data_IF_725311450594
#
_entry.id   IF_725311450594
#
_cell.length_a   1.000
_cell.length_b   1.000
_cell.length_c   1.000
_cell.angle_alpha   90.00
_cell.angle_beta   90.00
_cell.angle_gamma   90.00
#
_symmetry.space_group_name_H-M   'P 1'
#
loop_
_entity.id
_entity.type
_entity.pdbx_description
1 polymer ?
#
# COMPACT_ATOMS: atom_id res chain seq x y z
N UNK A 1 38.97 -47.54 45.60
CA UNK A 1 38.84 -47.92 43.77
C UNK A 1 37.57 -48.35 43.43
N UNK A 2 36.16 -48.61 44.23
CA UNK A 2 35.04 -48.85 43.61
C UNK A 2 34.42 -48.03 43.75
N UNK A 3 34.36 -46.58 44.19
CA UNK A 3 33.32 -45.16 43.60
C UNK A 3 33.71 -44.64 42.37
N UNK A 4 34.34 -45.26 41.71
CA UNK A 4 34.93 -44.52 40.29
C UNK A 4 34.33 -45.45 38.98
N UNK A 5 34.07 -47.00 39.45
CA UNK A 5 33.42 -47.67 38.71
C UNK A 5 31.79 -47.36 38.77
N UNK A 6 31.30 -46.59 39.47
CA UNK A 6 29.66 -46.29 39.95
C UNK A 6 29.80 -45.09 39.13
N UNK A 7 30.45 -44.20 38.98
CA UNK A 7 30.20 -42.78 38.41
C UNK A 7 30.57 -42.82 36.80
N UNK A 8 31.65 -43.94 36.31
CA UNK A 8 31.15 -44.63 35.18
C UNK A 8 30.52 -44.79 34.50
N UNK A 9 29.63 -45.74 34.84
CA UNK A 9 28.12 -46.54 34.97
C UNK A 9 27.41 -45.54 34.90
N UNK A 10 27.27 -44.75 36.06
CA UNK A 10 26.07 -43.86 35.65
C UNK A 10 25.86 -42.45 34.71
N UNK A 11 27.15 -42.35 33.97
CA UNK A 11 26.99 -41.56 32.84
C UNK A 11 27.31 -42.17 31.79
N UNK A 12 27.15 -43.30 31.56
CA UNK A 12 27.42 -44.33 30.36
C UNK A 12 25.24 -44.49 30.13
N UNK A 13 24.78 -44.80 31.17
CA UNK A 13 23.31 -45.26 31.17
C UNK A 13 22.46 -43.23 30.90
N UNK A 14 23.01 -42.26 31.18
CA UNK A 14 22.17 -41.23 31.30
C UNK A 14 22.93 -40.66 29.40
N UNK A 15 23.50 -41.21 28.79
CA UNK A 15 23.98 -40.98 26.99
C UNK A 15 23.30 -41.97 26.51
N UNK A 16 22.74 -43.26 26.82
CA UNK A 16 22.13 -43.80 26.08
C UNK A 16 20.34 -43.85 25.77
N UNK A 17 20.36 -42.91 26.75
CA UNK A 17 18.91 -42.74 26.70
C UNK A 17 18.92 -41.12 25.46
N UNK A 18 19.54 -40.70 25.41
CA UNK A 18 19.51 -39.55 24.18
C UNK A 18 19.63 -40.31 22.75
N UNK A 19 20.13 -41.49 22.86
CA UNK A 19 19.78 -42.31 21.02
C UNK A 19 18.70 -43.00 21.26
N UNK A 20 17.83 -43.29 21.48
CA UNK A 20 16.54 -44.20 21.47
C UNK A 20 15.26 -43.48 21.54
N UNK A 21 15.39 -42.02 21.73
CA UNK A 21 14.09 -41.60 21.14
C UNK A 21 14.33 -40.77 19.85
N UNK A 22 14.85 -41.18 19.10
CA UNK A 22 14.49 -40.93 17.39
C UNK A 22 13.21 -41.63 17.19
N UNK A 23 12.17 -41.70 17.78
CA UNK A 23 10.58 -41.84 17.68
C UNK A 23 9.90 -40.82 16.84
N UNK A 24 9.91 -40.22 16.09
CA UNK A 24 8.67 -39.41 15.04
C UNK A 24 7.92 -38.69 16.01
N UNK A 25 7.86 -37.70 16.96
CA UNK A 25 6.65 -37.23 17.48
C UNK A 25 6.52 -36.93 16.47
N UNK A 26 5.65 -37.58 16.01
CA UNK A 26 3.94 -36.83 14.94
C UNK A 26 3.21 -36.35 15.55
N UNK A 27 4.02 -34.68 15.80
CA UNK A 27 3.06 -33.84 16.32
C UNK A 27 2.40 -33.31 14.86
N UNK A 28 1.47 -34.56 14.83
CA UNK A 28 0.39 -33.69 13.54
C UNK A 28 -0.11 -31.96 14.26
N UNK A 29 0.95 -30.91 14.29
CA UNK A 29 0.41 -29.53 14.66
C UNK A 29 -0.58 -29.53 13.21
N UNK A 30 -2.06 -29.77 13.61
CA UNK A 30 -3.12 -28.87 12.82
C UNK A 30 -2.59 -27.91 12.90
N UNK A 31 -2.00 -27.34 12.07
CA UNK A 31 -2.09 -26.15 11.17
C UNK A 31 -3.65 -25.65 11.41
N UNK A 32 -3.82 -24.92 12.07
CA UNK A 32 -5.18 -24.40 12.59
C UNK A 32 -5.16 -23.56 11.14
N UNK A 33 -5.63 -24.36 10.11
CA UNK A 33 -6.33 -22.93 8.72
C UNK A 33 -7.24 -22.11 9.77
N UNK A 34 -6.13 -20.73 9.98
CA UNK A 34 -6.93 -19.73 10.32
C UNK A 34 -7.64 -19.58 9.44
N UNK A 35 -9.11 -19.79 9.16
CA UNK A 35 -9.89 -19.67 8.17
C UNK A 35 -9.72 -17.89 7.83
N UNK A 36 -8.95 -17.86 6.81
CA UNK A 36 -8.71 -16.22 6.36
C UNK A 36 -10.41 -16.09 6.41
N UNK A 37 -11.63 -15.59 6.54
CA UNK A 37 -12.51 -15.00 6.54
C UNK A 37 -12.66 -14.15 5.75
N UNK A 38 -12.47 -14.36 4.56
CA UNK A 38 -12.86 -13.32 3.27
C UNK A 38 -14.25 -12.99 3.01
N UNK A 39 -14.68 -13.16 4.59
CA UNK A 39 -16.52 -12.62 4.45
C UNK A 39 -16.39 -11.49 5.26
N UNK A 40 -17.30 -10.47 4.90
CA UNK A 40 -17.36 -9.43 5.89
C UNK A 40 -17.41 -9.86 7.13
N UNK A 41 -16.38 -9.00 8.05
CA UNK A 41 -16.28 -9.55 9.61
C UNK A 41 -17.39 -8.45 9.99
N UNK A 42 -18.76 -9.61 11.13
CA UNK A 42 -19.21 -8.60 11.68
C UNK A 42 -18.68 -7.50 12.63
N UNK A 43 -17.42 -7.75 12.60
CA UNK A 43 -16.53 -6.70 13.69
C UNK A 43 -15.86 -6.02 13.51
N UNK A 44 -16.64 -5.25 11.89
CA UNK A 44 -15.39 -4.27 11.26
C UNK A 44 -17.09 -3.81 11.00
N UNK A 45 -17.67 -2.99 10.60
CA UNK A 45 -18.40 -1.75 10.11
C UNK A 45 -17.65 -0.66 9.71
N UNK A 46 -17.14 -0.69 8.01
CA UNK A 46 -16.47 0.25 7.64
C UNK A 46 -17.65 1.61 7.21
N UNK A 47 -17.72 2.17 8.13
CA UNK A 47 -18.72 3.74 8.12
C UNK A 47 -18.52 4.32 6.92
N UNK A 48 -19.55 4.13 5.93
CA UNK A 48 -19.59 4.83 5.14
C UNK A 48 -20.18 6.52 5.14
N UNK A 49 -19.89 7.70 5.03
CA UNK A 49 -19.66 9.13 5.43
C UNK A 49 -20.44 10.01 4.29
N UNK A 50 -20.68 9.21 3.23
CA UNK A 50 -21.59 10.16 2.21
C UNK A 50 -20.80 10.46 1.32
N UNK A 51 -19.67 10.16 1.30
CA UNK A 51 -18.49 10.80 0.27
C UNK A 51 -18.60 10.08 -1.12
N UNK A 52 -18.29 10.68 -2.17
CA UNK A 52 -17.89 10.26 -3.51
C UNK A 52 -16.83 8.98 -3.49
N UNK A 53 -17.45 7.96 -4.12
CA UNK A 53 -16.57 6.36 -4.10
C UNK A 53 -16.29 6.59 -5.57
N UNK A 54 -15.13 5.99 -6.02
CA UNK A 54 -14.91 5.55 -7.53
C UNK A 54 -15.05 4.32 -7.86
N UNK A 55 -16.25 4.44 -8.43
CA UNK A 55 -17.04 3.39 -9.23
C UNK A 55 -16.72 3.37 -10.45
N UNK A 56 -16.18 4.53 -11.09
CA UNK A 56 -16.03 5.01 -12.36
C UNK A 56 -14.46 4.11 -12.72
N UNK A 57 -14.49 4.02 -13.51
CA UNK A 57 -12.84 3.56 -14.14
C UNK A 57 -11.70 4.83 -13.51
N UNK A 58 -10.56 4.36 -13.36
CA UNK A 58 -9.60 5.45 -12.45
C UNK A 58 -8.79 5.80 -13.81
N UNK A 59 -8.87 7.04 -13.75
CA UNK A 59 -7.36 7.83 -14.91
C UNK A 59 -6.72 8.19 -13.57
N UNK A 60 -5.18 7.31 -13.22
CA UNK A 60 -4.35 7.80 -12.28
C UNK A 60 -3.44 8.54 -13.05
N UNK A 61 -3.16 9.55 -11.83
CA UNK A 61 -1.94 10.57 -12.48
C UNK A 61 -0.86 10.78 -11.82
N UNK A 62 0.13 10.17 -11.71
CA UNK A 62 1.54 10.80 -10.77
C UNK A 62 2.26 11.54 -10.91
N UNK A 63 2.18 12.56 -9.28
CA UNK A 63 3.33 13.71 -10.04
C UNK A 63 4.23 13.11 -8.60
N UNK A 64 5.53 12.87 -9.31
CA UNK A 64 6.60 12.99 -8.37
C UNK A 64 7.24 14.53 -7.84
N UNK A 65 7.34 14.79 -6.53
CA UNK A 65 7.45 16.07 -6.13
C UNK A 65 8.84 15.72 -5.09
N UNK A 66 9.87 16.55 -5.98
CA UNK A 66 11.38 16.34 -5.64
C UNK A 66 12.07 15.51 -5.71
N UNK A 67 13.31 15.14 -5.35
CA UNK A 67 14.38 14.17 -5.88
C UNK A 67 13.73 12.55 -5.62
N UNK A 68 13.21 12.44 -6.67
CA UNK A 68 12.37 10.94 -6.67
C UNK A 68 14.01 9.84 -7.11
N UNK A 69 13.90 8.50 -5.90
CA UNK A 69 15.02 7.59 -6.30
C UNK A 69 14.22 6.78 -7.39
N UNK A 70 15.04 6.69 -8.86
CA UNK A 70 14.15 5.76 -10.02
C UNK A 70 13.72 4.47 -9.15
N UNK A 71 14.23 3.39 -8.63
CA UNK A 71 14.05 2.17 -7.59
C UNK A 71 13.11 2.50 -7.18
N UNK A 72 12.38 2.95 -5.95
CA UNK A 72 11.43 3.87 -5.77
C UNK A 72 9.94 4.12 -6.61
N UNK A 73 10.36 4.55 -7.38
CA UNK A 73 9.33 5.47 -8.32
C UNK A 73 9.13 3.81 -8.82
N UNK A 74 9.86 2.83 -9.48
CA UNK A 74 9.36 1.67 -9.86
C UNK A 74 8.60 0.87 -9.12
N UNK A 75 9.30 0.56 -7.65
CA UNK A 75 8.07 -0.02 -6.95
C UNK A 75 6.91 0.21 -6.23
N UNK A 76 6.66 1.66 -6.92
CA UNK A 76 5.31 2.14 -6.79
C UNK A 76 4.26 2.42 -7.87
N UNK A 77 5.33 2.22 -9.35
CA UNK A 77 4.25 1.42 -10.15
C UNK A 77 3.93 0.68 -10.19
N UNK A 78 4.51 -0.58 -10.18
CA UNK A 78 4.39 -1.97 -9.87
C UNK A 78 3.64 -1.92 -9.22
N UNK A 79 3.38 -1.37 -8.17
CA UNK A 79 2.24 -1.79 -6.97
C UNK A 79 1.00 -0.94 -7.59
N UNK A 80 0.94 -0.19 -8.22
CA UNK A 80 -0.45 0.72 -9.20
C UNK A 80 -0.67 -0.80 -10.34
N UNK A 81 0.50 -1.13 -10.86
CA UNK A 81 0.07 -2.11 -11.86
C UNK A 81 -0.36 -3.50 -11.40
N UNK A 82 -0.71 -3.60 -10.15
CA UNK A 82 -0.78 -5.07 -9.37
C UNK A 82 -2.44 -4.60 -8.92
N UNK A 83 -3.18 -3.78 -9.21
CA UNK A 83 -4.68 -3.53 -8.86
C UNK A 83 -5.13 -4.33 -9.62
N UNK A 84 -5.09 -4.54 -10.77
CA UNK A 84 -6.11 -5.57 -11.72
C UNK A 84 -5.76 -6.51 -11.97
N UNK A 85 -6.24 -7.93 -12.31
CA UNK A 85 -6.04 -9.43 -12.89
C UNK A 85 -6.35 -9.49 -13.98
N UNK A 86 -5.34 -10.08 -14.43
CA UNK A 86 -4.02 -10.71 -14.18
C UNK A 86 -2.80 -9.87 -13.49
N UNK A 87 -1.98 -9.80 -12.83
CA UNK A 87 -0.98 -8.94 -12.31
C UNK A 87 -0.10 -10.53 -11.50
N UNK A 88 1.43 -9.96 -11.71
CA UNK A 88 2.40 -11.27 -11.36
C UNK A 88 1.98 -10.93 -9.83
N UNK A 89 2.69 -12.11 -9.08
CA UNK A 89 2.61 -12.28 -7.76
C UNK A 89 4.02 -11.79 -7.01
N UNK A 90 4.19 -11.02 -6.05
CA UNK A 90 3.01 -10.49 -5.12
C UNK A 90 2.33 -9.34 -5.66
N UNK A 91 0.70 -9.47 -5.68
CA UNK A 91 -0.15 -8.58 -6.64
C UNK A 91 -0.84 -7.93 -4.97
N UNK A 92 -1.77 -6.92 -5.50
CA UNK A 92 -2.54 -6.13 -4.78
C UNK A 92 -3.94 -6.56 -5.02
N UNK A 93 -3.74 -7.01 -5.96
CA UNK A 93 -5.31 -7.69 -6.69
C UNK A 93 -6.65 -8.25 -5.71
N UNK A 94 -5.58 -8.82 -4.66
CA UNK A 94 -6.72 -9.41 -3.67
C UNK A 94 -6.95 -8.47 -2.71
N UNK A 95 -6.27 -7.86 -2.30
CA UNK A 95 -6.52 -6.56 -1.35
C UNK A 95 -8.01 -6.24 -2.43
N UNK A 96 -7.94 -5.34 -3.56
CA UNK A 96 -8.23 -4.25 -4.57
C UNK A 96 -9.79 -5.43 -4.35
N UNK A 97 -10.05 -6.39 -4.57
CA UNK A 97 -11.10 -7.08 -4.83
C UNK A 97 -11.94 -7.24 -3.38
N UNK A 98 -11.49 -7.18 -2.38
CA UNK A 98 -12.39 -6.91 -0.83
C UNK A 98 -12.34 -5.53 -0.98
N UNK A 99 -11.87 -4.44 -1.19
CA UNK A 99 -12.29 -2.86 -1.73
C UNK A 99 -13.67 -2.89 -2.37
N UNK A 100 -13.87 -3.66 -3.24
CA UNK A 100 -14.69 -3.68 -4.37
C UNK A 100 -15.83 -4.10 -4.00
N UNK A 101 -15.95 -4.55 -2.82
CA UNK A 101 -17.30 -4.63 -1.86
C UNK A 101 -17.96 -3.57 -1.41
N UNK A 102 -17.25 -2.50 -1.14
CA UNK A 102 -18.10 -1.61 -0.86
C UNK A 102 -18.52 -0.59 -1.96
N UNK A 103 -19.39 0.30 -1.46
CA UNK A 103 -20.75 1.26 -2.52
C UNK A 103 -20.59 2.49 -1.97
N UNK A 104 -21.17 3.15 -2.73
CA UNK A 104 -21.88 4.28 -2.51
C UNK A 104 -23.40 3.90 -2.45
N UNK A 105 -23.79 5.77 -2.00
CA UNK A 105 -25.45 5.85 -2.14
C UNK A 105 -26.57 5.16 -2.94
N UNK A 106 -25.79 4.84 -4.20
CA UNK A 106 -26.54 4.23 -5.09
C UNK A 106 -26.24 3.11 -5.18
N UNK A 107 -25.73 2.19 -4.40
CA UNK A 107 -25.07 0.91 -4.57
C UNK A 107 -24.10 0.88 -5.46
N UNK A 108 -23.36 1.40 -6.17
CA UNK A 108 -22.25 0.91 -7.15
C UNK A 108 -21.47 0.67 -6.23
N UNK A 109 -20.53 -0.26 -6.66
CA UNK A 109 -19.53 -0.60 -6.18
C UNK A 109 -17.92 0.33 -6.75
N UNK A 110 -17.36 0.34 -6.03
CA UNK A 110 -15.42 0.66 -6.50
C UNK A 110 -15.28 -0.15 -7.76
N UNK A 111 -14.69 0.51 -8.73
CA UNK A 111 -13.92 -0.13 -9.61
C UNK A 111 -13.14 -0.72 -9.72
N UNK A 112 -13.13 -1.86 -10.42
CA UNK A 112 -11.99 -2.77 -10.99
C UNK A 112 -10.73 -2.28 -11.55
N UNK A 113 -11.27 -1.39 -12.07
CA UNK A 113 -10.53 -0.45 -12.97
C UNK A 113 -9.11 0.68 -13.02
N UNK A 114 -8.18 0.24 -12.26
CA UNK A 114 -7.46 1.60 -12.10
C UNK A 114 -6.08 1.47 -12.98
N UNK A 115 -5.73 1.92 -13.86
CA UNK A 115 -5.24 2.99 -14.74
C UNK A 115 -3.37 3.96 -14.93
N UNK A 116 -2.38 3.45 -14.54
CA UNK A 116 -1.56 4.46 -14.29
C UNK A 116 -1.95 5.30 -16.54
N UNK A 117 -2.37 6.60 -16.48
CA UNK A 117 -2.67 7.30 -17.20
C UNK A 117 -1.70 8.36 -17.77
N UNK A 118 -0.25 8.99 -16.69
CA UNK A 118 0.22 9.98 -17.26
C UNK A 118 1.19 9.69 -15.74
N UNK A 119 2.31 10.61 -15.93
CA UNK A 119 3.43 10.93 -14.79
C UNK A 119 3.78 12.47 -15.04
N UNK A 120 4.02 13.09 -14.13
CA UNK A 120 5.04 14.60 -14.07
C UNK A 120 6.10 14.54 -13.44
N UNK A 121 6.79 14.77 -13.15
CA UNK A 121 7.83 15.40 -12.06
C UNK A 121 8.39 16.72 -12.14
N UNK A 122 8.00 17.29 -10.88
CA UNK A 122 8.91 18.38 -9.56
C UNK A 122 10.02 18.32 -9.28
N UNK A 123 11.07 18.07 -10.00
CA UNK A 123 12.67 17.98 -9.22
C UNK A 123 12.87 19.07 -8.66
N UNK A 124 12.49 20.34 -9.42
CA UNK A 124 12.69 21.65 -8.78
C UNK A 124 12.32 22.02 -7.65
N UNK A 125 11.08 21.34 -7.12
CA UNK A 125 10.63 21.75 -6.00
C UNK A 125 9.87 23.38 -6.14
N UNK A 126 8.81 23.19 -7.17
CA UNK A 126 8.15 24.44 -7.36
C UNK A 126 7.31 25.34 -6.18
N UNK A 127 7.42 24.65 -5.33
CA UNK A 127 6.63 25.33 -4.04
C UNK A 127 7.40 24.83 -2.71
N UNK A 128 8.81 24.48 -2.66
CA UNK A 128 9.39 24.95 -1.83
C UNK A 128 9.35 23.39 -1.30
N UNK A 129 10.14 23.26 0.03
CA UNK A 129 10.41 21.81 0.83
C UNK A 129 9.65 21.36 1.85
N UNK A 130 8.38 22.64 1.96
CA UNK A 130 8.03 22.70 3.23
C UNK A 130 6.51 22.98 2.46
N UNK A 131 5.75 21.65 2.59
CA UNK A 131 4.13 22.13 2.28
C UNK A 131 3.17 22.25 2.96
N UNK A 132 1.79 22.70 2.60
CA UNK A 132 1.15 23.20 3.02
C UNK A 132 -0.26 21.77 2.12
N UNK A 133 -1.67 22.38 2.52
CA UNK A 133 -2.34 21.67 1.81
C UNK A 133 -3.02 22.12 0.76
N UNK A 134 -2.67 23.95 0.32
CA UNK A 134 -2.74 25.03 -0.70
C UNK A 134 -1.70 24.99 -1.23
N UNK A 135 -0.46 24.06 -0.61
CA UNK A 135 1.12 23.91 -1.94
C UNK A 135 0.82 23.10 -2.79
N UNK A 136 -0.18 21.54 -2.43
CA UNK A 136 -0.47 20.99 -3.39
C UNK A 136 -1.33 21.32 -4.57
N UNK A 137 -2.26 22.06 -3.86
CA UNK A 137 -2.87 22.32 -5.20
C UNK A 137 -2.51 23.33 -6.04
N UNK A 138 -1.67 23.79 -6.53
CA UNK A 138 -0.21 24.44 -7.07
C UNK A 138 0.60 23.92 -7.61
N UNK A 139 0.69 22.41 -6.95
CA UNK A 139 1.63 21.33 -7.50
C UNK A 139 0.87 20.88 -8.51
N UNK A 140 -0.33 20.06 -8.29
CA UNK A 140 -1.41 20.12 -9.27
C UNK A 140 -1.41 20.88 -10.75
N UNK A 141 -1.80 22.47 -10.37
CA UNK A 141 -1.89 23.13 -11.26
C UNK A 141 -0.56 22.95 -12.07
N UNK A 142 0.64 22.87 -11.60
CA UNK A 142 1.84 23.29 -12.53
C UNK A 142 1.79 21.96 -13.13
N UNK A 143 1.30 20.80 -12.47
CA UNK A 143 1.30 19.61 -13.34
C UNK A 143 0.20 19.42 -14.56
N UNK A 144 -0.78 20.11 -14.50
CA UNK A 144 -1.85 19.99 -15.52
C UNK A 144 -1.42 21.59 -16.82
N UNK A 145 -0.83 22.42 -16.39
CA UNK A 145 -0.81 23.72 -16.85
C UNK A 145 0.27 24.13 -17.83
N UNK A 146 1.67 23.68 -17.06
CA UNK A 146 3.11 23.56 -17.12
C UNK A 146 3.23 23.07 -18.72
N UNK A 147 3.71 24.07 -19.82
CA UNK A 147 4.40 23.77 -20.69
C UNK A 147 5.92 23.77 -20.91
N UNK A 148 6.92 23.49 -19.64
CA UNK A 148 8.08 23.13 -19.76
C UNK A 148 8.14 21.76 -20.24
N UNK A 149 7.20 20.72 -19.44
CA UNK A 149 7.16 19.34 -19.34
C UNK A 149 5.75 18.82 -20.34
N UNK A 150 5.68 18.10 -20.90
CA UNK A 150 3.97 17.16 -21.08
C UNK A 150 2.81 17.64 -20.45
N UNK A 151 1.89 18.08 -20.20
CA UNK A 151 1.14 18.90 -18.98
C UNK A 151 0.08 17.34 -19.05
N UNK A 152 0.45 17.14 -17.84
CA UNK A 152 -1.13 16.21 -17.31
C UNK A 152 -2.50 16.42 -17.66
N UNK A 153 -3.21 15.66 -18.74
CA UNK A 153 -4.81 16.20 -18.84
C UNK A 153 -5.46 16.97 -17.57
N UNK A 154 -6.25 17.82 -17.87
CA UNK A 154 -7.55 18.09 -16.91
C UNK A 154 -8.54 17.17 -17.13
N UNK A 155 -8.96 16.21 -15.63
CA UNK A 155 -9.79 14.67 -16.17
C UNK A 155 -10.93 14.94 -14.60
N UNK A 156 -11.51 15.94 -14.93
CA UNK A 156 -12.58 15.70 -13.85
C UNK A 156 -13.62 14.79 -13.62
N UNK A 157 -13.80 13.61 -15.00
CA UNK A 157 -14.60 12.91 -14.29
C UNK A 157 -14.33 11.87 -14.06
N UNK A 158 -13.08 11.54 -14.17
CA UNK A 158 -12.18 9.64 -13.64
C UNK A 158 -10.77 9.93 -13.54
N UNK A 159 -10.21 11.12 -13.73
CA UNK A 159 -8.62 11.85 -13.13
C UNK A 159 -8.51 11.54 -11.54
N UNK A 160 -7.90 10.62 -10.91
CA UNK A 160 -7.42 10.76 -9.64
C UNK A 160 -5.56 11.49 -9.64
N UNK A 161 -5.52 12.49 -9.36
CA UNK A 161 -3.92 13.18 -9.01
C UNK A 161 -3.45 12.70 -7.89
N UNK A 162 -1.56 11.75 -8.04
CA UNK A 162 -1.83 11.45 -6.85
C UNK A 162 0.09 12.18 -6.53
N UNK A 163 -0.36 12.95 -5.72
CA UNK A 163 1.06 14.16 -5.21
C UNK A 163 1.99 12.91 -4.63
N UNK A 164 3.29 12.49 -4.63
CA UNK A 164 3.83 11.89 -4.41
C UNK A 164 5.41 12.52 -4.15
N UNK A 165 5.75 12.98 -2.46
CA UNK A 165 6.65 13.56 -2.13
C UNK A 165 7.67 12.65 -1.82
N UNK A 166 9.02 12.83 -2.41
CA UNK A 166 10.58 12.46 -2.25
C UNK A 166 10.26 12.79 -0.40
N UNK A 167 11.70 11.93 0.05
CA UNK A 167 11.80 11.60 1.35
C UNK A 167 12.64 13.20 2.23
N UNK A 168 13.11 14.32 1.12
CA UNK A 168 13.50 15.36 1.75
C UNK A 168 12.26 16.43 1.78
N UNK A 169 11.09 16.00 1.27
CA UNK A 169 10.18 16.96 1.61
C UNK A 169 9.17 16.66 2.59
N UNK A 170 9.03 17.90 3.64
CA UNK A 170 7.71 17.92 4.58
C UNK A 170 6.85 18.51 4.58
N UNK A 171 5.59 17.37 4.09
CA UNK A 171 4.14 18.04 4.43
C UNK A 171 3.59 18.04 5.95
N UNK A 172 2.85 19.35 6.04
CA UNK A 172 2.21 19.64 7.10
C UNK A 172 1.53 18.54 7.85
N UNK A 173 1.80 18.77 8.74
CA UNK A 173 0.61 17.11 10.13
C UNK A 173 1.21 15.95 9.40
N UNK A 174 1.70 15.79 8.43
CA UNK A 174 2.01 14.63 7.57
C UNK A 174 2.69 13.66 8.54
N UNK A 175 2.70 12.18 8.84
CA UNK A 175 3.29 11.17 9.81
C UNK A 175 3.26 11.67 11.44
N UNK A 176 2.37 12.86 11.74
CA UNK A 176 2.02 13.58 12.80
C UNK A 176 0.92 13.34 13.40
N UNK A 177 -0.46 13.53 12.25
CA UNK A 177 -1.90 13.23 12.51
C UNK A 177 -2.05 12.75 11.69
N UNK A 178 -1.70 12.61 10.33
CA UNK A 178 -2.10 12.44 9.25
C UNK A 178 -0.77 11.43 8.42
N UNK A 179 -1.23 10.19 7.55
CA UNK A 179 -0.84 9.76 6.49
C UNK A 179 -0.69 9.68 5.49
N UNK A 180 -1.42 11.14 4.55
CA UNK A 180 -2.56 11.19 3.77
C UNK A 180 -3.40 12.18 3.84
N UNK A 181 -3.45 12.79 2.89
CA UNK A 181 -4.82 13.66 2.52
C UNK A 181 -5.54 13.41 1.26
N UNK A 182 -6.85 13.05 0.85
CA UNK A 182 -7.67 13.54 -0.42
C UNK A 182 -8.54 15.06 -0.02
N UNK A 183 -8.43 15.42 -1.39
CA UNK A 183 -9.72 16.60 -1.68
C UNK A 183 -9.28 16.89 -3.11
N UNK A 184 -10.75 17.68 -3.47
CA UNK A 184 -10.77 18.04 -4.70
C UNK A 184 -10.13 19.16 -4.81
N UNK A 185 -9.25 19.41 -6.49
CA UNK A 185 -9.04 20.74 -6.54
C UNK A 185 -10.43 21.52 -6.91
N UNK A 186 -9.41 22.87 -6.96
CA UNK A 186 -10.66 24.07 -6.69
C UNK A 186 -10.66 24.45 -8.31
N UNK A 187 -11.51 24.69 -9.21
CA UNK A 187 -11.89 24.97 -10.51
C UNK A 187 -10.99 26.63 -10.29
N UNK A 188 -11.10 27.15 -9.57
CA UNK A 188 -10.43 28.31 -9.41
C UNK A 188 -8.99 28.47 -9.85
N UNK A 189 -7.94 27.48 -8.71
CA UNK A 189 -6.72 26.86 -9.28
C UNK A 189 -6.34 26.49 -10.34
N UNK A 190 -7.38 25.46 -11.03
CA UNK A 190 -6.56 24.32 -12.04
C UNK A 190 -7.09 24.86 -13.24
N UNK A 191 -8.50 25.60 -13.55
CA UNK A 191 -8.85 25.79 -14.64
C UNK A 191 -10.18 24.68 -14.75
#
# INVERSE_FOLDING_TARGET
>A
MQNLHLLTLLFYVSFLQCLVSSWSQNQQYYYNQEKNYEGSSDLIDLKYHMGPVLASPINLYIIWYGQWNPTHQSTIRDFIHSFSSPAPHPSVADWWRTVMLYTDQTGSNITNTVMLSGESSDYKYSQGRYLTRLSMQYIIKNAVTSSYTRPLPLNYHSGLYLVLTSSDVQVQEFCRAVCGFHYFTFPSVVG
#
